data_IF_311620356617
#
_entry.id   IF_311620356617
#
_cell.length_a   1.000
_cell.length_b   1.000
_cell.length_c   1.000
_cell.angle_alpha   90.00
_cell.angle_beta   90.00
_cell.angle_gamma   90.00
#
_symmetry.space_group_name_H-M   'P 1'
#
loop_
_entity.id
_entity.type
_entity.pdbx_description
1 polymer ?
#
# COMPACT_ATOMS: atom_id res chain seq x y z
N UNK A 1 19.50 91.13 64.49
CA UNK A 1 20.58 90.28 63.70
C UNK A 1 19.21 89.37 63.25
N UNK A 2 18.74 88.97 62.45
CA UNK A 2 18.12 87.95 61.46
C UNK A 2 18.82 86.57 61.03
N UNK A 3 18.57 85.72 61.49
CA UNK A 3 18.35 84.80 60.25
C UNK A 3 17.29 82.76 60.52
N UNK A 4 16.66 82.60 60.17
CA UNK A 4 15.81 81.47 59.24
C UNK A 4 16.12 80.16 60.25
N UNK A 5 15.47 78.98 60.76
CA UNK A 5 14.59 78.28 59.15
C UNK A 5 13.38 77.78 59.76
N UNK A 6 12.30 77.60 58.56
CA UNK A 6 11.23 76.18 58.17
C UNK A 6 11.39 75.17 59.16
N UNK A 7 9.95 74.95 59.48
CA UNK A 7 8.78 74.31 58.61
C UNK A 7 9.40 72.83 58.79
N UNK A 8 7.90 72.20 59.49
CA UNK A 8 6.87 71.01 59.14
C UNK A 8 7.51 69.48 59.27
N UNK A 9 6.07 68.86 59.81
CA UNK A 9 5.78 67.66 59.88
C UNK A 9 6.36 66.09 60.33
N UNK A 10 6.11 65.61 61.83
CA UNK A 10 6.66 64.48 62.15
C UNK A 10 4.96 64.14 62.93
N UNK A 11 5.28 63.03 62.67
CA UNK A 11 4.49 61.52 63.56
C UNK A 11 3.10 61.45 63.50
N UNK A 12 2.56 60.32 62.54
CA UNK A 12 1.91 60.01 62.49
C UNK A 12 1.64 57.93 62.44
N UNK A 13 2.61 57.52 62.95
CA UNK A 13 2.80 56.29 62.69
C UNK A 13 2.06 55.28 63.72
N UNK A 14 1.03 55.11 62.92
CA UNK A 14 0.32 53.61 63.25
C UNK A 14 -0.40 52.82 62.18
N UNK A 15 -0.39 53.02 60.71
CA UNK A 15 -0.82 52.06 60.05
C UNK A 15 0.13 51.44 59.11
N UNK A 16 0.82 51.60 59.01
CA UNK A 16 2.17 51.10 58.11
C UNK A 16 2.26 49.31 58.62
N UNK A 17 2.04 48.90 59.57
CA UNK A 17 2.55 47.59 59.58
C UNK A 17 1.86 46.02 58.53
N UNK A 18 0.52 46.85 58.55
CA UNK A 18 -0.38 45.64 58.41
C UNK A 18 -0.65 45.37 56.53
N UNK A 19 -0.36 46.19 56.28
CA UNK A 19 -0.05 46.69 54.75
C UNK A 19 0.52 45.63 53.99
N UNK A 20 2.34 45.74 54.69
CA UNK A 20 2.66 45.12 54.17
C UNK A 20 2.96 43.68 54.22
N UNK A 21 2.81 42.81 55.35
CA UNK A 21 2.40 41.61 55.78
C UNK A 21 1.67 41.33 54.68
N UNK A 22 0.48 42.29 54.47
CA UNK A 22 -0.77 41.51 53.39
C UNK A 22 -0.05 41.24 51.94
N UNK A 23 0.17 42.61 51.50
CA UNK A 23 1.27 42.38 49.60
C UNK A 23 1.67 41.43 50.01
N UNK A 24 3.07 40.62 50.72
CA UNK A 24 3.84 40.00 50.27
C UNK A 24 2.69 38.45 50.35
N UNK A 25 2.46 38.66 51.31
CA UNK A 25 1.43 36.79 51.08
C UNK A 25 0.85 36.86 49.57
N UNK A 26 0.43 38.38 49.73
CA UNK A 26 -0.53 37.90 48.10
C UNK A 26 -0.26 37.85 47.12
N UNK A 27 1.17 38.58 46.76
CA UNK A 27 1.90 38.03 45.72
C UNK A 27 2.86 37.05 45.52
N UNK A 28 3.23 36.75 46.96
CA UNK A 28 3.63 35.11 46.73
C UNK A 28 2.82 34.03 46.42
N UNK A 29 1.44 34.35 47.28
CA UNK A 29 0.48 33.10 47.06
C UNK A 29 0.59 33.57 45.17
N UNK A 30 0.27 34.65 44.10
CA UNK A 30 0.22 35.05 42.78
C UNK A 30 1.34 34.51 42.38
N UNK A 31 2.56 34.60 42.66
CA UNK A 31 3.83 33.74 42.12
C UNK A 31 3.76 32.42 41.94
N UNK A 32 3.24 31.92 43.19
CA UNK A 32 3.15 30.09 43.50
C UNK A 32 2.00 29.57 42.53
N UNK A 33 0.70 30.57 42.25
CA UNK A 33 0.12 29.73 41.38
C UNK A 33 0.21 30.35 39.91
N UNK A 34 1.04 30.72 39.81
CA UNK A 34 1.55 31.56 37.93
C UNK A 34 2.34 29.88 38.26
N UNK A 35 3.73 29.92 39.11
CA UNK A 35 4.29 28.47 38.71
C UNK A 35 3.53 27.55 38.81
N UNK A 36 2.72 27.64 39.73
CA UNK A 36 1.48 26.23 39.51
C UNK A 36 0.93 25.85 38.38
N UNK A 37 0.46 26.91 37.82
CA UNK A 37 0.14 27.09 36.32
C UNK A 37 0.87 26.82 35.32
N UNK A 38 2.40 27.18 35.21
CA UNK A 38 3.23 27.00 34.12
C UNK A 38 3.72 25.71 34.64
N UNK A 39 4.07 25.35 36.01
CA UNK A 39 4.28 23.54 35.79
C UNK A 39 3.06 22.65 35.01
N UNK A 40 1.82 23.31 35.66
CA UNK A 40 0.86 22.55 34.97
C UNK A 40 0.59 23.00 33.24
N UNK A 41 1.05 23.67 32.88
CA UNK A 41 1.09 23.99 31.47
C UNK A 41 2.55 23.23 31.05
N UNK A 42 3.94 23.40 31.35
CA UNK A 42 5.09 22.20 31.22
C UNK A 42 4.70 21.26 30.85
N UNK A 43 4.23 20.54 32.20
CA UNK A 43 3.76 19.08 32.66
C UNK A 43 2.66 18.88 31.30
N UNK A 44 1.52 19.19 31.45
CA UNK A 44 0.64 18.72 29.87
C UNK A 44 1.46 19.37 28.75
N UNK A 45 2.48 19.87 28.55
CA UNK A 45 3.13 20.01 26.91
C UNK A 45 4.38 19.04 27.35
N UNK A 46 4.65 18.82 28.36
CA UNK A 46 5.78 17.45 28.23
C UNK A 46 5.00 16.47 28.11
N UNK A 47 3.84 16.18 28.99
CA UNK A 47 2.93 14.66 28.77
C UNK A 47 1.98 14.93 27.12
N UNK A 48 1.99 15.92 26.53
CA UNK A 48 1.73 15.60 25.04
C UNK A 48 2.95 15.31 24.48
N UNK A 49 4.28 15.42 24.68
CA UNK A 49 5.23 15.47 23.96
C UNK A 49 5.84 14.30 23.70
N UNK A 50 5.62 13.35 25.28
CA UNK A 50 5.55 12.24 25.35
C UNK A 50 4.18 11.49 25.21
N UNK A 51 3.21 11.78 24.89
CA UNK A 51 2.13 11.17 24.33
C UNK A 51 2.64 11.10 22.70
N UNK A 52 3.01 11.89 22.01
CA UNK A 52 3.25 12.12 20.91
C UNK A 52 4.47 10.97 20.38
N UNK A 53 5.31 11.09 21.33
CA UNK A 53 6.51 10.66 20.75
C UNK A 53 6.20 9.18 20.96
N UNK A 54 5.12 8.66 21.76
CA UNK A 54 5.12 7.31 21.98
C UNK A 54 4.29 6.59 21.08
N UNK A 55 2.51 7.63 20.56
CA UNK A 55 1.82 7.23 19.16
C UNK A 55 3.03 7.72 18.09
N UNK A 56 4.21 8.22 18.11
CA UNK A 56 4.93 8.34 16.94
C UNK A 56 6.06 6.44 16.90
N UNK A 57 6.42 6.15 18.13
CA UNK A 57 7.29 5.33 18.10
C UNK A 57 6.11 3.55 17.93
N UNK A 58 4.70 3.96 18.62
CA UNK A 58 3.78 2.82 17.55
C UNK A 58 3.44 2.77 16.80
N UNK A 59 2.98 4.27 15.79
CA UNK A 59 2.83 4.20 14.77
C UNK A 59 3.93 3.45 13.97
N UNK A 60 5.34 3.75 14.20
CA UNK A 60 6.64 3.40 13.41
C UNK A 60 6.79 2.12 13.24
N UNK A 61 6.22 1.09 14.19
CA UNK A 61 6.11 -0.28 14.31
C UNK A 61 4.99 -1.26 13.99
N UNK A 62 4.23 0.01 13.37
CA UNK A 62 2.76 -1.06 13.06
C UNK A 62 3.08 -1.07 11.31
N UNK A 63 3.93 0.55 11.32
CA UNK A 63 4.27 1.05 9.59
C UNK A 63 5.26 -0.72 8.92
N UNK A 64 6.37 -0.68 10.34
CA UNK A 64 7.31 -1.50 10.11
C UNK A 64 6.56 -3.02 9.84
N UNK A 65 5.17 -3.40 10.82
CA UNK A 65 5.17 -4.48 10.58
C UNK A 65 3.97 -4.73 9.33
N UNK A 66 3.06 -3.92 8.59
CA UNK A 66 3.23 -3.52 7.60
C UNK A 66 3.79 -4.01 6.41
N UNK A 67 5.19 -2.72 6.56
CA UNK A 67 5.85 -3.17 5.14
C UNK A 67 6.58 -4.01 5.56
N UNK A 68 6.68 -5.09 6.76
CA UNK A 68 7.29 -6.84 6.50
C UNK A 68 6.44 -7.92 6.03
N UNK A 69 4.73 -7.56 5.79
CA UNK A 69 3.86 -8.14 5.25
C UNK A 69 3.91 -7.89 3.59
N UNK A 70 4.38 -7.02 3.08
CA UNK A 70 4.22 -6.30 1.56
C UNK A 70 5.42 -7.62 0.76
N UNK A 71 4.69 -8.11 -0.29
CA UNK A 71 5.38 -8.73 -0.92
C UNK A 71 6.27 -8.40 -2.47
N UNK A 72 5.90 -7.34 -2.32
CA UNK A 72 6.72 -5.98 -3.63
C UNK A 72 8.00 -6.17 -2.76
N UNK A 73 9.39 -6.00 -3.29
CA UNK A 73 10.49 -5.33 -3.42
C UNK A 73 10.56 -4.17 -3.87
N UNK A 74 9.66 -3.50 -4.49
CA UNK A 74 9.94 -1.81 -4.95
C UNK A 74 8.29 -1.47 -4.09
N UNK A 75 8.94 -0.41 -3.09
CA UNK A 75 7.21 0.01 -2.44
C UNK A 75 8.19 1.42 -1.89
N UNK A 76 7.20 2.79 -1.75
CA UNK A 76 7.58 3.82 -1.62
C UNK A 76 6.63 4.25 -0.69
N UNK A 77 7.07 4.62 0.77
CA UNK A 77 6.02 4.82 1.40
C UNK A 77 6.26 6.36 1.46
N UNK A 78 4.97 7.03 1.97
CA UNK A 78 4.72 8.58 2.21
C UNK A 78 4.36 9.15 3.26
N UNK A 79 4.09 10.12 3.72
CA UNK A 79 2.87 10.62 4.83
C UNK A 79 2.72 12.18 4.14
N UNK A 80 1.52 12.01 4.36
CA UNK A 80 0.56 13.68 4.06
C UNK A 80 0.49 14.29 4.92
N UNK A 81 0.33 15.90 4.48
CA UNK A 81 0.52 16.87 5.65
C UNK A 81 -0.90 16.63 6.40
N UNK A 82 -1.58 15.98 6.54
CA UNK A 82 -2.76 15.34 7.12
C UNK A 82 -2.58 14.37 8.04
N UNK A 83 -1.56 14.15 8.19
CA UNK A 83 -0.62 13.04 9.14
C UNK A 83 -0.95 11.07 8.56
N UNK A 84 -1.64 11.37 7.15
CA UNK A 84 -1.96 9.97 6.77
C UNK A 84 -1.05 9.44 6.47
N UNK A 85 -0.33 8.21 5.95
CA UNK A 85 0.36 7.11 5.63
C UNK A 85 0.17 6.97 4.24
N UNK A 86 0.98 6.71 3.19
CA UNK A 86 0.68 5.80 2.00
C UNK A 86 1.83 5.09 1.51
N UNK A 87 1.67 3.87 1.23
CA UNK A 87 2.58 2.96 0.49
C UNK A 87 2.15 2.71 -1.27
N UNK A 88 2.90 3.45 -1.64
CA UNK A 88 2.89 2.66 -3.17
C UNK A 88 3.75 1.38 -3.29
N UNK A 89 2.90 0.32 -3.98
CA UNK A 89 3.45 -0.80 -4.27
C UNK A 89 3.55 -1.36 -5.90
N UNK A 90 3.95 -2.33 -6.14
CA UNK A 90 3.84 -3.28 -7.36
C UNK A 90 2.51 -4.25 -7.16
N UNK A 91 1.53 -3.89 -7.40
CA UNK A 91 0.55 -5.55 -7.62
C UNK A 91 1.22 -6.52 -8.10
N UNK A 92 2.18 -6.40 -9.06
CA UNK A 92 2.09 -7.79 -10.19
C UNK A 92 2.10 -8.78 -9.29
N UNK A 93 3.17 -8.53 -7.75
CA UNK A 93 3.76 -10.25 -7.48
C UNK A 93 2.21 -10.40 -6.43
N UNK A 94 1.10 -9.94 -6.33
CA UNK A 94 -0.05 -10.47 -5.96
C UNK A 94 -0.54 -10.79 -6.79
N UNK A 95 -0.59 -10.42 -7.99
CA UNK A 95 -1.50 -11.04 -9.17
C UNK A 95 -1.40 -12.20 -9.40
N UNK A 96 0.26 -12.27 -9.43
CA UNK A 96 0.74 -13.53 -9.90
C UNK A 96 0.47 -14.70 -8.98
N UNK A 97 1.20 -14.40 -7.94
CA UNK A 97 0.25 -15.66 -6.64
C UNK A 97 -1.02 -15.94 -6.74
N UNK A 98 -1.89 -15.05 -6.75
CA UNK A 98 -3.36 -15.57 -7.30
C UNK A 98 -3.85 -16.51 -8.12
N UNK A 99 -2.96 -15.91 -9.64
CA UNK A 99 -3.30 -16.84 -10.40
C UNK A 99 -2.13 -18.19 -10.10
N UNK A 100 -1.75 -18.34 -9.47
CA UNK A 100 -1.06 -19.29 -9.30
C UNK A 100 -1.87 -20.28 -8.20
N UNK A 101 -2.06 -19.75 -6.99
CA UNK A 101 -3.00 -20.31 -6.33
C UNK A 101 -4.85 -20.94 -7.29
N UNK A 102 -5.69 -19.85 -8.11
CA UNK A 102 -6.04 -20.00 -8.54
C UNK A 102 -6.08 -21.57 -9.83
N UNK A 103 -4.81 -22.11 -9.74
CA UNK A 103 -4.96 -23.14 -10.87
C UNK A 103 -4.15 -22.79 -11.85
N UNK A 104 -3.74 -21.87 -12.38
CA UNK A 104 -2.80 -21.40 -13.63
C UNK A 104 -1.45 -22.37 -13.85
N UNK A 105 -1.70 -22.78 -15.33
CA UNK A 105 -0.09 -23.02 -16.12
C UNK A 105 0.61 -23.22 -15.03
N UNK A 106 1.08 -23.84 -13.95
CA UNK A 106 2.82 -23.88 -13.41
C UNK A 106 3.87 -23.89 -14.13
N UNK A 107 3.55 -23.52 -16.18
CA UNK A 107 5.07 -23.47 -16.62
C UNK A 107 4.95 -22.31 -17.23
N UNK A 108 3.71 -21.51 -16.83
CA UNK A 108 3.67 -19.82 -16.89
C UNK A 108 4.60 -19.15 -15.30
N UNK A 109 5.02 -19.70 -14.85
CA UNK A 109 5.88 -19.34 -13.25
C UNK A 109 6.92 -20.00 -13.03
N UNK A 110 7.21 -21.59 -13.76
CA UNK A 110 8.42 -22.35 -13.83
C UNK A 110 8.84 -23.14 -14.82
N UNK A 111 9.30 -22.50 -15.64
CA UNK A 111 9.40 -22.75 -17.03
C UNK A 111 11.11 -23.24 -17.61
N UNK A 112 11.55 -24.61 -17.50
CA UNK A 112 13.04 -25.05 -17.47
C UNK A 112 13.00 -25.37 -18.83
N UNK A 113 14.42 -25.40 -19.17
CA UNK A 113 14.93 -26.35 -20.48
C UNK A 113 14.49 -27.50 -20.82
N UNK A 114 14.29 -28.34 -19.30
CA UNK A 114 13.94 -29.85 -19.67
C UNK A 114 12.43 -29.68 -20.65
N UNK A 115 12.07 -28.74 -20.00
CA UNK A 115 10.64 -28.75 -20.45
C UNK A 115 10.45 -28.20 -22.13
N UNK A 116 11.22 -27.78 -23.08
CA UNK A 116 11.31 -27.42 -24.27
C UNK A 116 12.21 -28.02 -24.88
N UNK A 117 13.66 -28.33 -24.27
CA UNK A 117 14.41 -29.45 -25.06
C UNK A 117 15.83 -28.45 -26.09
N UNK A 118 16.45 -28.88 -26.36
CA UNK A 118 17.54 -28.63 -26.70
C UNK A 118 17.85 -28.61 -27.69
N UNK A 119 17.45 -29.56 -28.84
CA UNK A 119 17.92 -30.13 -30.26
C UNK A 119 17.50 -29.36 -31.51
N UNK A 120 18.41 -29.26 -31.88
CA UNK A 120 18.92 -28.42 -33.37
C UNK A 120 19.50 -29.17 -34.75
N UNK A 121 19.15 -28.35 -35.62
CA UNK A 121 20.11 -28.69 -36.91
C UNK A 121 20.85 -27.42 -37.44
N UNK A 122 21.78 -27.44 -37.87
CA UNK A 122 22.51 -26.93 -38.86
C UNK A 122 22.15 -26.47 -39.66
N UNK A 123 21.54 -25.01 -40.88
CA UNK A 123 21.47 -25.29 -42.51
C UNK A 123 22.67 -25.59 -43.11
N UNK A 124 21.77 -26.70 -43.97
CA UNK A 124 22.49 -27.54 -44.91
C UNK A 124 23.88 -27.00 -45.55
N UNK A 125 24.18 -25.85 -45.52
CA UNK A 125 25.17 -25.12 -46.14
C UNK A 125 26.07 -25.11 -45.50
N UNK A 126 26.72 -25.77 -44.19
CA UNK A 126 28.02 -26.13 -43.51
C UNK A 126 28.33 -27.52 -43.87
N UNK A 127 29.18 -27.91 -44.15
CA UNK A 127 29.67 -29.64 -44.57
C UNK A 127 29.78 -29.11 -43.00
N UNK A 128 29.92 -30.73 -42.62
CA UNK A 128 30.44 -31.03 -40.93
C UNK A 128 31.78 -31.66 -41.71
N UNK A 129 32.65 -30.69 -41.10
CA UNK A 129 34.27 -30.80 -41.60
C UNK A 129 34.72 -31.61 -40.49
N UNK A 130 34.90 -31.52 -39.29
CA UNK A 130 35.49 -31.99 -38.24
C UNK A 130 34.52 -32.50 -37.20
N UNK A 131 34.57 -34.27 -36.72
CA UNK A 131 33.83 -34.68 -35.89
C UNK A 131 34.66 -34.37 -34.59
N UNK A 132 35.37 -34.11 -34.32
CA UNK A 132 36.09 -33.90 -33.01
C UNK A 132 35.73 -32.23 -32.52
N UNK A 133 35.03 -31.63 -33.54
CA UNK A 133 34.95 -30.17 -33.02
C UNK A 133 33.76 -29.58 -32.37
N UNK A 134 32.60 -31.06 -31.73
CA UNK A 134 31.55 -31.35 -31.10
C UNK A 134 31.18 -29.90 -30.75
N UNK A 135 31.89 -29.62 -29.66
CA UNK A 135 31.59 -28.03 -28.62
C UNK A 135 31.73 -26.90 -29.62
N UNK A 136 32.74 -27.03 -30.93
CA UNK A 136 32.28 -26.00 -31.59
C UNK A 136 31.10 -25.82 -32.15
N UNK A 137 31.02 -26.91 -33.06
CA UNK A 137 29.15 -26.90 -33.52
C UNK A 137 28.12 -26.56 -32.11
N UNK A 138 28.18 -27.33 -31.36
CA UNK A 138 27.43 -26.77 -30.32
C UNK A 138 27.42 -25.20 -29.70
N UNK A 139 28.38 -24.66 -29.82
CA UNK A 139 28.62 -23.05 -29.70
C UNK A 139 28.06 -22.60 -30.88
N UNK A 140 28.57 -22.71 -32.11
CA UNK A 140 27.61 -22.55 -33.61
C UNK A 140 26.11 -22.71 -33.18
N UNK A 141 26.00 -23.59 -33.24
CA UNK A 141 24.37 -24.04 -33.02
C UNK A 141 23.47 -23.12 -32.07
N UNK A 142 23.91 -23.38 -30.73
CA UNK A 142 23.46 -21.74 -30.20
C UNK A 142 23.29 -20.74 -30.40
N UNK A 143 23.97 -20.45 -31.24
CA UNK A 143 24.26 -19.19 -31.93
C UNK A 143 23.39 -19.03 -33.13
N UNK A 144 23.37 -19.68 -33.94
CA UNK A 144 22.39 -19.98 -35.43
C UNK A 144 21.52 -21.05 -35.59
N UNK A 145 22.15 -22.31 -35.25
CA UNK A 145 20.88 -23.13 -35.20
C UNK A 145 19.39 -23.13 -35.24
N UNK A 146 18.85 -23.64 -36.23
CA UNK A 146 17.07 -24.04 -36.21
C UNK A 146 16.93 -24.59 -35.34
N UNK A 147 15.89 -24.13 -34.37
CA UNK A 147 15.34 -25.35 -33.84
C UNK A 147 14.11 -26.58 -34.59
N UNK A 148 14.33 -27.91 -34.25
CA UNK A 148 14.02 -28.81 -34.60
C UNK A 148 12.36 -28.44 -34.62
N UNK A 149 11.59 -29.10 -35.22
CA UNK A 149 10.00 -28.67 -35.49
C UNK A 149 8.92 -28.90 -33.72
N UNK A 150 9.55 -29.97 -33.14
CA UNK A 150 8.87 -30.08 -31.81
C UNK A 150 9.77 -29.64 -30.84
N UNK A 151 10.83 -28.73 -31.03
CA UNK A 151 11.33 -27.61 -30.21
C UNK A 151 10.51 -26.34 -30.49
N UNK A 152 10.30 -26.18 -31.40
CA UNK A 152 10.01 -25.01 -32.20
C UNK A 152 8.24 -24.99 -31.89
N UNK A 153 7.45 -25.90 -31.72
CA UNK A 153 5.93 -26.07 -31.40
C UNK A 153 6.04 -25.88 -29.95
N UNK A 154 6.68 -26.10 -29.08
CA UNK A 154 7.02 -26.31 -27.43
C UNK A 154 7.16 -24.80 -27.09
N UNK A 155 7.86 -24.23 -27.83
CA UNK A 155 8.48 -22.53 -27.62
C UNK A 155 7.19 -21.83 -28.29
N UNK A 156 6.16 -21.91 -29.13
CA UNK A 156 5.33 -21.37 -29.39
C UNK A 156 4.26 -21.26 -28.21
N UNK A 157 4.15 -23.07 -28.26
CA UNK A 157 3.00 -22.91 -26.71
C UNK A 157 3.35 -21.86 -25.86
N UNK A 158 4.89 -22.10 -25.17
CA UNK A 158 4.80 -21.13 -24.07
C UNK A 158 4.91 -20.14 -24.34
N UNK A 159 5.55 -19.03 -25.58
CA UNK A 159 5.21 -18.06 -26.12
C UNK A 159 3.83 -17.53 -25.93
N UNK A 160 2.61 -18.46 -26.49
CA UNK A 160 1.55 -18.18 -26.17
C UNK A 160 0.57 -18.35 -25.04
N UNK A 161 1.12 -19.62 -23.87
CA UNK A 161 0.83 -19.44 -22.59
C UNK A 161 0.85 -17.83 -21.77
N UNK A 162 2.30 -17.82 -21.95
CA UNK A 162 2.80 -16.00 -21.14
C UNK A 162 2.59 -15.46 -22.31
N UNK A 163 2.26 -14.94 -22.89
CA UNK A 163 1.22 -13.64 -23.62
C UNK A 163 -0.12 -13.71 -23.46
N UNK A 164 -0.78 -14.95 -23.05
CA UNK A 164 -2.08 -14.77 -22.51
C UNK A 164 -1.73 -14.40 -20.64
N UNK A 165 -0.97 -14.82 -20.60
CA UNK A 165 -0.86 -14.67 -18.42
C UNK A 165 -0.68 -13.27 -18.61
N UNK A 166 0.57 -12.91 -19.59
CA UNK A 166 0.67 -11.23 -19.34
C UNK A 166 -0.73 -10.31 -19.13
N UNK A 167 -1.42 -10.98 -20.54
CA UNK A 167 -2.44 -9.69 -21.14
C UNK A 167 -3.47 -10.20 -19.90
N UNK A 168 -3.99 -11.07 -19.09
CA UNK A 168 -4.75 -11.35 -18.03
C UNK A 168 -4.22 -10.50 -16.73
N UNK A 169 -2.87 -10.95 -16.50
CA UNK A 169 -2.28 -9.85 -15.29
C UNK A 169 -1.79 -8.48 -16.02
N UNK A 170 -1.97 -7.81 -17.04
CA UNK A 170 -2.12 -6.46 -17.44
C UNK A 170 -2.96 -5.98 -17.17
N UNK A 171 -4.21 -6.60 -17.41
CA UNK A 171 -5.76 -6.17 -17.06
C UNK A 171 -5.88 -6.06 -16.03
N UNK A 172 -5.87 -6.90 -15.19
CA UNK A 172 -6.13 -7.31 -13.53
C UNK A 172 -5.37 -6.36 -12.84
N UNK A 173 -3.88 -5.97 -13.27
CA UNK A 173 -3.38 -4.76 -12.97
C UNK A 173 -3.89 -3.37 -12.93
N UNK A 174 -4.39 -3.22 -13.98
CA UNK A 174 -5.08 -1.82 -14.09
C UNK A 174 -6.99 -1.83 -13.42
N UNK A 175 -7.21 -2.92 -13.41
CA UNK A 175 -8.54 -2.78 -12.25
C UNK A 175 -7.96 -2.85 -11.13
N UNK A 176 -6.87 -3.76 -10.51
CA UNK A 176 -6.26 -3.20 -9.10
C UNK A 176 -6.11 -1.64 -8.69
N UNK A 177 -5.55 -0.79 -9.93
CA UNK A 177 -4.73 0.38 -9.80
C UNK A 177 -6.56 1.43 -9.25
N UNK A 178 -7.64 1.16 -10.02
CA UNK A 178 -8.66 1.71 -9.88
C UNK A 178 -9.68 1.23 -8.84
N UNK A 179 -9.08 0.71 -7.95
CA UNK A 179 -9.58 0.34 -6.70
C UNK A 179 -9.36 1.31 -5.72
N UNK A 180 -10.80 2.06 -5.27
CA UNK A 180 -10.97 2.91 -4.53
C UNK A 180 -10.35 2.75 -3.19
N UNK A 181 -10.65 1.81 -2.37
CA UNK A 181 -10.32 0.96 -1.36
C UNK A 181 -9.31 0.21 -0.85
N UNK A 182 -7.90 0.21 -1.83
CA UNK A 182 -6.74 -1.08 -1.42
C UNK A 182 -6.67 -0.60 0.17
N UNK A 183 -6.58 -1.65 0.94
CA UNK A 183 -5.87 -1.69 2.28
C UNK A 183 -4.97 -2.94 2.15
N UNK A 184 -4.73 -3.03 3.05
CA UNK A 184 -3.48 -4.33 3.30
C UNK A 184 -3.58 -5.61 3.55
N UNK A 185 -5.33 -5.05 4.58
CA UNK A 185 -6.30 -6.67 4.49
C UNK A 185 -6.67 -7.36 3.37
N UNK A 186 -6.81 -6.40 2.32
CA UNK A 186 -7.75 -6.54 1.41
C UNK A 186 -6.83 -6.92 0.54
N UNK A 187 -5.74 -6.75 -0.08
CA UNK A 187 -5.08 -6.62 -1.01
C UNK A 187 -4.76 -7.94 -1.57
N UNK A 188 -4.73 -9.14 -1.15
CA UNK A 188 -4.85 -10.82 -1.86
C UNK A 188 -6.86 -10.77 -2.11
N UNK A 189 -7.68 -10.63 -1.54
CA UNK A 189 -8.50 -10.64 -2.55
C UNK A 189 -9.33 -9.59 -3.33
N UNK A 190 -8.41 -8.31 -3.42
CA UNK A 190 -8.59 -7.56 -4.45
C UNK A 190 -7.95 -8.28 -5.44
N UNK A 191 -6.72 -9.16 -5.41
CA UNK A 191 -6.40 -9.73 -6.44
C UNK A 191 -7.00 -10.83 -7.46
N UNK A 192 -7.20 -11.61 -6.35
CA UNK A 192 -7.87 -12.46 -6.64
C UNK A 192 -9.69 -12.23 -7.52
N UNK A 193 -9.66 -11.49 -6.86
CA UNK A 193 -10.96 -10.56 -7.69
C UNK A 193 -11.07 -10.17 -9.26
N UNK A 194 -9.66 -9.19 -9.23
CA UNK A 194 -9.27 -8.88 -10.33
C UNK A 194 -8.76 -9.47 -11.40
N UNK A 195 -8.28 -10.79 -11.10
CA UNK A 195 -7.50 -12.33 -11.83
C UNK A 195 -8.83 -12.81 -12.69
N UNK A 196 -9.78 -12.93 -11.97
CA UNK A 196 -11.03 -13.68 -12.23
C UNK A 196 -12.17 -12.76 -13.05
N UNK A 197 -12.01 -11.43 -12.66
CA UNK A 197 -12.41 -10.42 -13.82
C UNK A 197 -11.82 -10.16 -15.21
N UNK A 198 -10.39 -10.10 -14.92
CA UNK A 198 -9.57 -10.06 -16.43
C UNK A 198 -9.53 -11.73 -17.08
N UNK A 199 -9.61 -12.95 -16.39
CA UNK A 199 -9.61 -14.39 -17.01
C UNK A 199 -11.23 -14.11 -17.58
N UNK A 200 -12.44 -13.53 -17.55
CA UNK A 200 -13.72 -13.66 -17.88
C UNK A 200 -13.35 -12.64 -19.09
N UNK A 201 -13.00 -11.81 -18.99
CA UNK A 201 -13.17 -10.44 -19.85
C UNK A 201 -11.72 -10.65 -21.57
N UNK A 202 -10.66 -11.55 -21.08
CA UNK A 202 -9.76 -11.52 -22.40
C UNK A 202 -9.95 -12.93 -23.05
N UNK A 203 -9.98 -13.01 -24.24
CA UNK A 203 -10.35 -13.95 -25.05
C UNK A 203 -8.71 -14.31 -25.79
N UNK A 204 -7.99 -15.62 -25.59
CA UNK A 204 -6.93 -16.30 -26.04
C UNK A 204 -6.87 -15.87 -27.33
N UNK A 205 -6.09 -14.98 -27.75
CA UNK A 205 -5.61 -14.36 -29.25
C UNK A 205 -4.27 -15.31 -29.68
N UNK A 206 -4.90 -16.15 -30.63
CA UNK A 206 -3.38 -16.62 -30.71
C UNK A 206 -2.76 -16.02 -31.44
N UNK A 207 -1.19 -16.57 -31.29
CA UNK A 207 -0.16 -15.78 -31.83
C UNK A 207 0.67 -16.93 -33.04
N UNK A 208 0.81 -16.53 -34.10
CA UNK A 208 1.65 -17.14 -34.82
C UNK A 208 2.93 -17.14 -35.22
N UNK A 209 3.51 -18.45 -34.40
CA UNK A 209 4.87 -18.35 -34.75
C UNK A 209 5.06 -19.67 -35.76
N UNK A 210 6.69 -19.31 -36.40
CA UNK A 210 6.41 -19.59 -37.39
C UNK A 210 7.80 -19.78 -38.03
N UNK A 211 8.73 -19.38 -37.36
CA UNK A 211 10.31 -19.47 -36.84
C UNK A 211 10.77 -19.16 -35.44
N UNK A 212 11.47 -19.74 -35.58
CA UNK A 212 12.43 -19.74 -34.02
C UNK A 212 14.17 -20.28 -34.01
N UNK A 213 14.96 -19.24 -33.27
CA UNK A 213 16.00 -19.80 -33.36
C UNK A 213 16.64 -19.63 -31.19
N UNK A 214 18.11 -20.23 -31.40
CA UNK A 214 18.41 -19.95 -29.97
C UNK A 214 18.85 -18.18 -30.00
N UNK A 215 18.95 -17.84 -28.86
CA UNK A 215 19.37 -16.41 -28.63
C UNK A 215 20.25 -16.22 -28.12
N UNK A 216 21.43 -16.81 -28.40
CA UNK A 216 22.97 -16.95 -28.04
C UNK A 216 22.93 -18.25 -26.64
N UNK A 217 22.28 -19.05 -26.25
CA UNK A 217 22.34 -19.78 -25.23
C UNK A 217 21.54 -20.72 -25.62
N UNK A 218 20.97 -21.85 -24.49
CA UNK A 218 20.40 -23.32 -24.63
C UNK A 218 18.81 -22.24 -24.11
N UNK A 219 18.64 -21.35 -23.30
CA UNK A 219 17.57 -20.90 -22.25
C UNK A 219 16.89 -19.91 -22.75
N UNK A 220 17.39 -18.97 -24.23
CA UNK A 220 16.92 -18.36 -24.39
C UNK A 220 16.55 -18.45 -25.93
N UNK A 221 15.05 -18.09 -26.57
CA UNK A 221 14.97 -18.14 -28.05
C UNK A 221 14.01 -17.03 -28.68
N UNK A 222 14.35 -16.73 -29.49
CA UNK A 222 14.20 -15.98 -30.17
C UNK A 222 12.98 -16.40 -31.87
N UNK A 223 11.88 -15.72 -31.94
CA UNK A 223 10.92 -16.05 -32.42
C UNK A 223 10.49 -15.01 -33.84
N UNK A 224 10.19 -15.20 -35.54
CA UNK A 224 9.43 -14.40 -35.63
C UNK A 224 10.19 -12.84 -35.63
N UNK A 225 11.86 -12.76 -36.58
CA UNK A 225 12.50 -12.29 -36.64
C UNK A 225 12.64 -11.34 -35.08
N UNK A 226 12.66 -11.58 -33.83
CA UNK A 226 13.08 -10.69 -32.67
C UNK A 226 11.80 -10.49 -32.37
N UNK A 227 10.76 -10.31 -33.18
CA UNK A 227 9.50 -10.49 -32.42
C UNK A 227 8.52 -10.96 -31.11
N UNK A 228 9.43 -11.64 -30.82
CA UNK A 228 8.96 -12.62 -29.97
C UNK A 228 10.52 -12.94 -28.91
N UNK A 229 10.98 -13.21 -28.00
CA UNK A 229 11.87 -13.76 -26.95
C UNK A 229 11.45 -14.77 -25.75
N UNK A 230 11.61 -15.50 -25.65
CA UNK A 230 11.69 -16.22 -24.49
C UNK A 230 12.84 -16.77 -23.85
N UNK A 231 12.99 -16.03 -22.57
CA UNK A 231 14.04 -16.63 -21.97
C UNK A 231 13.50 -17.30 -20.71
N UNK A 232 14.27 -18.51 -20.41
CA UNK A 232 14.09 -19.47 -18.83
C UNK A 232 14.73 -18.66 -18.11
N UNK A 233 14.04 -18.68 -17.38
CA UNK A 233 14.74 -18.56 -15.73
C UNK A 233 15.02 -19.31 -14.52
N UNK A 234 15.45 -19.25 -13.64
CA UNK A 234 15.38 -20.07 -12.84
C UNK A 234 14.13 -19.65 -11.69
N UNK A 235 13.21 -19.01 -12.17
CA UNK A 235 12.24 -18.78 -11.57
C UNK A 235 11.10 -18.17 -12.95
N UNK A 236 10.15 -16.93 -12.74
CA UNK A 236 9.08 -17.02 -13.25
C UNK A 236 10.12 -16.49 -15.03
N UNK A 237 9.76 -17.32 -16.05
CA UNK A 237 10.14 -17.09 -17.03
C UNK A 237 9.97 -15.76 -18.08
N UNK A 238 11.05 -14.95 -18.83
CA UNK A 238 10.62 -13.76 -19.32
C UNK A 238 9.93 -14.07 -20.47
N UNK A 239 9.14 -12.95 -21.03
CA UNK A 239 8.94 -12.46 -22.33
C UNK A 239 9.13 -11.74 -22.58
N UNK A 240 9.82 -11.45 -24.23
CA UNK A 240 10.17 -10.25 -24.47
C UNK A 240 9.08 -10.11 -25.55
N UNK A 241 8.88 -8.85 -26.21
CA UNK A 241 8.02 -8.51 -27.30
C UNK A 241 9.02 -7.63 -27.61
N UNK A 242 9.33 -7.32 -29.08
CA UNK A 242 9.78 -6.06 -29.52
C UNK A 242 11.36 -5.83 -29.01
N UNK A 243 12.08 -6.79 -28.48
CA UNK A 243 12.80 -6.63 -27.04
C UNK A 243 12.42 -5.91 -26.01
N UNK A 244 11.31 -5.41 -25.66
CA UNK A 244 10.88 -5.21 -24.29
C UNK A 244 9.90 -6.03 -23.21
N UNK A 245 10.70 -5.88 -21.81
CA UNK A 245 9.86 -7.01 -21.09
C UNK A 245 8.12 -7.30 -21.31
N UNK A 246 7.11 -8.11 -21.73
CA UNK A 246 6.17 -8.07 -21.55
C UNK A 246 5.83 -9.13 -20.32
N UNK A 247 6.17 -10.27 -19.90
CA UNK A 247 6.31 -10.73 -19.17
C UNK A 247 7.31 -11.16 -18.18
N UNK A 248 7.48 -11.26 -16.68
CA UNK A 248 8.72 -11.57 -15.90
C UNK A 248 7.74 -11.21 -14.09
N UNK A 249 8.80 -11.59 -13.66
CA UNK A 249 8.82 -11.51 -12.43
C UNK A 249 8.43 -10.00 -11.68
N UNK A 250 8.77 -8.65 -12.72
CA UNK A 250 8.95 -7.56 -12.72
C UNK A 250 8.07 -6.68 -13.38
N UNK A 251 7.99 -7.02 -14.24
CA UNK A 251 7.35 -6.62 -15.67
C UNK A 251 6.39 -7.23 -16.07
N UNK A 252 4.99 -7.02 -16.20
CA UNK A 252 3.75 -7.68 -16.79
C UNK A 252 3.13 -6.66 -17.60
N UNK A 253 2.89 -6.83 -19.22
CA UNK A 253 2.33 -5.62 -19.76
C UNK A 253 3.27 -4.73 -20.17
N UNK A 254 2.83 -3.78 -21.02
CA UNK A 254 4.18 -2.33 -21.35
C UNK A 254 3.40 -1.15 -20.11
N UNK A 255 2.57 -1.46 -18.98
CA UNK A 255 1.84 -0.90 -17.79
C UNK A 255 2.68 -0.90 -16.78
N UNK A 256 3.27 0.11 -16.07
CA UNK A 256 3.89 0.21 -14.58
C UNK A 256 2.85 0.58 -13.91
N UNK A 257 1.51 -0.14 -13.26
CA UNK A 257 0.65 -0.30 -12.62
C UNK A 257 1.11 0.29 -11.04
N UNK A 258 0.62 0.77 -10.23
CA UNK A 258 1.22 1.50 -9.18
C UNK A 258 -0.41 1.33 -8.36
N UNK A 259 -0.31 0.52 -6.52
CA UNK A 259 -1.11 0.78 -6.11
C UNK A 259 -1.16 1.28 -4.92
N UNK A 260 -1.92 2.13 -4.37
CA UNK A 260 -1.70 2.78 -3.45
C UNK A 260 -2.17 2.26 -2.39
N UNK A 261 -2.19 2.17 -0.93
CA UNK A 261 -2.45 1.53 -0.29
C UNK A 261 -2.53 2.75 1.12
N UNK A 262 -3.45 2.80 1.59
CA UNK A 262 -3.71 3.84 2.38
C UNK A 262 -3.74 4.00 4.05
N UNK A 263 -2.91 3.44 4.87
CA UNK A 263 -3.16 2.70 6.35
C UNK A 263 -3.82 3.91 6.79
N UNK A 264 -4.80 3.93 7.98
CA UNK A 264 -4.89 4.37 9.20
C UNK A 264 -4.14 4.60 10.33
N UNK A 265 -3.15 5.33 11.30
CA UNK A 265 -2.48 5.24 12.28
C UNK A 265 -3.11 4.84 13.40
N UNK A 266 -4.77 5.54 13.24
CA UNK A 266 -5.49 5.46 14.75
C UNK A 266 -7.11 5.39 14.13
N UNK A 267 -7.78 5.32 15.13
CA UNK A 267 -9.29 5.26 14.60
C UNK A 267 -9.44 6.48 14.27
N UNK A 268 -9.45 7.91 14.41
CA UNK A 268 -9.65 9.45 14.26
C UNK A 268 -9.05 9.68 12.84
N UNK A 269 -7.78 9.01 12.49
CA UNK A 269 -7.45 8.84 10.75
C UNK A 269 -8.10 8.18 10.13
N UNK A 270 -8.64 7.04 10.64
CA UNK A 270 -9.07 6.06 9.27
C UNK A 270 -10.40 6.63 9.52
N UNK A 271 -11.26 7.34 10.26
CA UNK A 271 -12.41 7.91 10.32
C UNK A 271 -12.13 9.50 9.14
N UNK A 272 -11.52 10.10 9.40
CA UNK A 272 -11.29 11.28 8.42
C UNK A 272 -10.60 10.71 7.26
N UNK A 273 -10.39 9.60 7.02
CA UNK A 273 -10.11 9.26 5.21
C UNK A 273 -11.43 8.44 4.62
N UNK A 274 -12.52 8.47 5.44
CA UNK A 274 -13.63 7.17 5.14
C UNK A 274 -14.38 8.64 4.70
N UNK A 275 -14.32 9.99 5.41
CA UNK A 275 -14.95 11.50 5.14
C UNK A 275 -14.73 11.85 3.29
N UNK A 276 -12.86 11.70 3.08
CA UNK A 276 -12.86 11.71 1.71
C UNK A 276 -13.37 10.66 0.88
N UNK A 277 -13.57 9.89 1.18
CA UNK A 277 -14.05 8.84 0.12
C UNK A 277 -15.42 9.13 -0.64
N UNK A 278 -15.71 8.93 -1.64
CA UNK A 278 -16.69 9.54 -2.35
C UNK A 278 -18.30 8.83 -1.77
N UNK A 279 -17.94 7.34 -1.72
CA UNK A 279 -19.01 6.30 -1.33
C UNK A 279 -19.32 6.41 0.21
N UNK A 280 -18.29 6.49 1.07
CA UNK A 280 -18.47 6.63 2.67
C UNK A 280 -18.81 8.09 2.80
N UNK A 281 -18.30 9.09 2.70
CA UNK A 281 -18.12 10.28 2.85
C UNK A 281 -19.48 11.05 3.95
N UNK A 282 -20.30 11.18 3.46
CA UNK A 282 -21.99 11.24 4.34
C UNK A 282 -21.68 10.39 5.47
N UNK A 283 -21.96 9.29 5.63
CA UNK A 283 -22.10 8.47 6.88
C UNK A 283 -20.70 8.39 7.38
N UNK A 284 -19.63 8.58 7.03
CA UNK A 284 -18.41 9.12 8.03
C UNK A 284 -18.68 10.70 8.78
N UNK A 285 -18.79 11.07 7.57
CA UNK A 285 -19.47 12.38 8.51
C UNK A 285 -20.33 12.31 9.87
N UNK A 286 -21.65 11.63 9.38
CA UNK A 286 -22.63 11.50 10.44
C UNK A 286 -22.16 10.51 11.79
N UNK A 287 -21.14 9.60 11.59
CA UNK A 287 -20.41 9.07 12.57
C UNK A 287 -20.23 9.82 13.31
N UNK A 288 -18.99 10.92 12.78
CA UNK A 288 -17.85 11.64 13.33
C UNK A 288 -19.02 12.40 14.14
N UNK A 289 -19.89 13.22 13.90
CA UNK A 289 -20.39 14.19 14.96
C UNK A 289 -21.51 13.29 15.33
N UNK A 290 -22.00 12.51 15.31
CA UNK A 290 -22.82 11.60 16.48
C UNK A 290 -21.83 10.94 17.88
N UNK A 291 -20.27 10.39 17.49
CA UNK A 291 -19.78 9.95 18.06
C UNK A 291 -18.59 10.99 18.94
N UNK A 292 -18.58 12.21 18.76
CA UNK A 292 -18.41 13.57 18.87
C UNK A 292 -19.54 14.01 19.91
N UNK A 293 -20.74 14.01 19.63
CA UNK A 293 -22.12 14.14 20.74
C UNK A 293 -21.80 13.15 21.88
N UNK A 294 -21.71 12.08 22.07
CA UNK A 294 -21.44 10.75 22.56
C UNK A 294 -20.37 11.14 23.26
N UNK A 295 -18.91 11.63 22.93
CA UNK A 295 -17.80 11.96 23.68
C UNK A 295 -18.05 12.83 24.83
N UNK A 296 -18.69 14.17 24.51
CA UNK A 296 -19.38 14.73 25.50
C UNK A 296 -20.18 14.89 26.56
N UNK A 297 -20.78 13.86 25.90
CA UNK A 297 -21.73 13.46 26.93
C UNK A 297 -20.80 12.38 28.22
N UNK A 298 -19.95 11.99 27.87
CA UNK A 298 -18.94 10.77 28.93
C UNK A 298 -19.18 9.98 28.63
N UNK A 299 -19.81 9.23 27.17
CA UNK A 299 -20.05 7.90 26.74
C UNK A 299 -18.73 7.31 25.68
N UNK A 300 -17.59 7.54 25.93
CA UNK A 300 -16.15 7.79 25.04
C UNK A 300 -16.11 6.36 24.90
N UNK A 301 -16.73 5.41 25.48
CA UNK A 301 -16.00 3.57 25.51
C UNK A 301 -17.29 3.48 23.85
N UNK A 302 -18.64 3.71 24.49
CA UNK A 302 -19.21 3.43 23.10
C UNK A 302 -18.87 4.25 21.56
N UNK A 303 -18.83 5.50 21.68
CA UNK A 303 -17.80 6.21 20.77
C UNK A 303 -17.34 5.63 20.06
N UNK A 304 -16.12 5.04 20.64
CA UNK A 304 -15.28 4.38 20.30
C UNK A 304 -15.03 2.83 19.61
N UNK A 305 -16.29 2.25 19.94
CA UNK A 305 -16.67 1.29 19.69
C UNK A 305 -17.43 1.35 18.25
N UNK A 306 -18.48 2.20 18.59
CA UNK A 306 -19.64 2.89 17.15
C UNK A 306 -17.88 3.13 16.25
N UNK A 307 -17.02 3.76 16.31
CA UNK A 307 -15.82 4.05 15.06
C UNK A 307 -15.51 2.91 14.52
N UNK A 308 -15.08 2.17 15.42
CA UNK A 308 -14.34 1.14 15.39
C UNK A 308 -15.16 0.26 14.43
N UNK A 309 -15.85 -0.24 14.71
CA UNK A 309 -16.95 -0.76 13.88
C UNK A 309 -17.35 -0.67 12.62
N UNK A 310 -17.85 0.55 12.60
CA UNK A 310 -18.17 1.34 11.11
C UNK A 310 -17.07 1.62 10.18
N UNK A 311 -15.63 2.01 10.87
CA UNK A 311 -14.10 1.64 9.35
C UNK A 311 -14.56 -0.07 9.41
N UNK A 312 -14.30 -0.97 10.24
CA UNK A 312 -14.61 -2.11 10.01
C UNK A 312 -15.23 -2.29 8.57
N UNK A 313 -16.48 -2.41 9.02
CA UNK A 313 -17.50 -2.56 8.08
C UNK A 313 -17.32 -1.73 6.84
N UNK A 314 -16.92 -0.53 6.37
CA UNK A 314 -16.51 0.80 5.26
C UNK A 314 -15.58 -0.49 4.75
N UNK A 315 -14.81 -0.35 5.26
CA UNK A 315 -13.71 -0.98 4.96
C UNK A 315 -13.15 -2.49 4.14
N UNK A 316 -14.31 -3.31 4.42
CA UNK A 316 -14.78 -4.69 4.13
C UNK A 316 -16.18 -4.95 2.99
N UNK A 317 -16.97 -3.84 3.28
CA UNK A 317 -18.23 -3.68 2.07
C UNK A 317 -18.47 -2.23 2.05
N UNK A 318 -19.05 -2.46 1.16
CA UNK A 318 -20.29 -0.86 0.40
C UNK A 318 -21.40 -0.35 1.63
N UNK A 319 -20.94 0.98 2.58
CA UNK A 319 -21.78 1.15 3.20
C UNK A 319 -23.00 2.23 3.02
N UNK A 320 -22.80 2.64 1.64
CA UNK A 320 -23.30 3.79 0.81
C UNK A 320 -24.88 3.51 1.23
N UNK A 321 -25.27 1.87 1.36
CA UNK A 321 -26.75 1.88 1.23
C UNK A 321 -27.59 1.60 2.30
N UNK A 322 -26.52 1.72 3.66
CA UNK A 322 -26.95 1.78 5.03
C UNK A 322 -27.17 3.23 5.69
N UNK A 323 -26.97 4.42 4.53
CA UNK A 323 -27.43 6.27 5.11
C UNK A 323 -28.42 6.04 5.89
N UNK A 324 -29.71 5.65 5.29
CA UNK A 324 -30.90 6.12 5.92
C UNK A 324 -30.92 4.96 7.33
N UNK A 325 -30.63 4.02 7.40
CA UNK A 325 -30.43 2.98 8.54
C UNK A 325 -30.21 3.96 9.86
N UNK A 326 -28.51 4.50 9.37
CA UNK A 326 -27.85 5.29 10.28
C UNK A 326 -28.13 6.36 10.60
N UNK A 327 -28.70 7.39 9.68
CA UNK A 327 -29.90 8.53 10.25
C UNK A 327 -30.63 8.35 11.19
N UNK A 328 -31.83 7.11 10.96
CA UNK A 328 -32.70 7.01 11.86
C UNK A 328 -32.16 5.99 13.22
N UNK A 329 -31.25 5.51 12.84
CA UNK A 329 -30.51 4.85 14.86
C UNK A 329 -30.20 6.12 15.35
N UNK A 330 -29.55 6.86 14.41
CA UNK A 330 -28.90 8.53 14.73
C UNK A 330 -30.02 9.08 15.92
N UNK A 331 -31.21 9.38 15.18
CA UNK A 331 -32.14 10.19 15.31
C UNK A 331 -32.88 9.33 16.58
N UNK A 332 -33.11 8.24 16.45
CA UNK A 332 -33.89 7.06 18.13
C UNK A 332 -32.36 7.65 19.37
N UNK A 333 -31.72 8.37 19.07
CA UNK A 333 -30.46 8.48 20.05
C UNK A 333 -30.20 7.35 21.06
N UNK A 334 -30.30 5.89 19.99
CA UNK A 334 -29.54 4.53 20.43
C UNK A 334 -28.62 4.31 20.20
N UNK A 335 -27.25 4.49 21.00
CA UNK A 335 -26.04 4.05 20.71
C UNK A 335 -25.76 2.30 19.81
N UNK A 336 -26.94 1.92 20.61
CA UNK A 336 -27.07 0.46 20.69
C UNK A 336 -27.54 -0.08 19.20
N UNK A 337 -28.23 0.73 18.68
CA UNK A 337 -29.35 0.60 17.60
C UNK A 337 -28.49 1.22 15.89
N UNK A 338 -27.60 2.29 16.62
CA UNK A 338 -26.34 2.50 15.40
C UNK A 338 -24.85 1.36 15.42
N UNK A 339 -25.02 0.63 16.60
CA UNK A 339 -23.84 -0.17 16.57
C UNK A 339 -24.46 -1.46 16.01
N UNK A 340 -25.73 -1.87 15.76
CA UNK A 340 -26.24 -3.09 14.96
C UNK A 340 -25.85 -2.93 14.03
N UNK A 341 -26.25 -1.50 13.07
CA UNK A 341 -25.75 -1.79 11.54
C UNK A 341 -24.92 -1.67 11.29
N UNK A 342 -23.27 -1.57 12.15
CA UNK A 342 -22.39 -2.10 11.76
C UNK A 342 -21.80 -3.66 12.47
N UNK A 343 -22.61 -4.13 12.74
CA UNK A 343 -22.23 -5.74 13.36
C UNK A 343 -22.27 -6.47 11.34
#
# INVERSE_FOLDING_TARGET
MKKIIAISLIVATSLFADLSTSTQKQEQKSQSLRQQQQRGETEQLQHNKQLSQGKEKSTSKNITQTLNKIRSTTHTVSKSSSGTWRIELNPIPYILMKMRDLGWNEKAFFLTNRDVGTSYYLDDDEEIIDLNAQSYYEAKAKMRGRLEKDVMKKVAYYIQLLNFTGQVAELAADKMQHYPKASFENIEKLAEEAVSKAYKEIRPKRINIYECRFAGNNDSYTCNNGQYSLILTGSVPTLLKNGMAYYSSTNIGFAKPTLTITFATNINDALSKLEQDQQTASIAKMIREYTSKLESQGKTEIAQKIKSKFIEKALTENVSNTASAVVNAINSASPVSVLNIFK
#
